data_IF_451023871132
#
_entry.id   IF_451023871132
#
_cell.length_a   1.000
_cell.length_b   1.000
_cell.length_c   1.000
_cell.angle_alpha   90.00
_cell.angle_beta   90.00
_cell.angle_gamma   90.00
#
_symmetry.space_group_name_H-M   'P 1'
#
loop_
_entity.id
_entity.type
_entity.pdbx_description
1 polymer ?
#
# COMPACT_ATOMS: atom_id res chain seq x y z
N UNK A 1 46.21 43.01 -77.21
CA UNK A 1 46.10 41.81 -77.43
C UNK A 1 45.89 41.44 -75.91
N UNK A 2 44.77 40.84 -75.27
CA UNK A 2 44.42 41.03 -73.89
C UNK A 2 43.90 39.34 -73.91
N UNK A 3 44.99 38.75 -72.96
CA UNK A 3 44.42 37.26 -72.66
C UNK A 3 42.98 37.28 -71.40
N UNK A 4 42.30 36.27 -71.60
CA UNK A 4 41.07 35.92 -70.76
C UNK A 4 41.79 34.73 -69.93
N UNK A 5 41.91 34.88 -68.78
CA UNK A 5 42.13 33.83 -67.84
C UNK A 5 40.92 33.03 -67.15
N UNK A 6 40.35 32.19 -67.33
CA UNK A 6 39.22 31.21 -67.03
C UNK A 6 39.56 30.63 -65.68
N UNK A 7 39.21 31.01 -64.22
CA UNK A 7 38.84 30.24 -63.37
C UNK A 7 37.67 29.55 -62.94
N UNK A 8 38.38 28.50 -63.16
CA UNK A 8 37.06 27.21 -62.45
C UNK A 8 37.19 27.50 -60.94
N UNK A 9 35.58 27.21 -60.82
CA UNK A 9 35.58 26.98 -59.52
C UNK A 9 34.45 25.50 -59.39
N UNK A 10 35.43 24.75 -58.41
CA UNK A 10 34.82 23.63 -57.88
C UNK A 10 34.17 23.91 -56.88
N UNK A 11 32.89 23.62 -56.74
CA UNK A 11 31.86 23.61 -55.91
C UNK A 11 32.03 22.27 -54.87
N UNK A 12 32.71 22.30 -53.77
CA UNK A 12 32.77 21.17 -53.19
C UNK A 12 30.97 20.84 -52.61
N UNK A 13 30.40 19.80 -52.95
CA UNK A 13 28.91 20.04 -52.40
C UNK A 13 29.37 18.69 -51.04
N UNK A 14 29.06 19.23 -49.36
CA UNK A 14 29.37 18.63 -48.44
C UNK A 14 28.30 18.33 -47.83
N UNK A 15 28.10 16.64 -48.16
CA UNK A 15 26.78 16.24 -47.95
C UNK A 15 26.73 15.88 -46.25
N UNK A 16 25.87 16.83 -45.71
CA UNK A 16 25.31 16.64 -44.36
C UNK A 16 24.85 15.60 -44.39
N UNK A 17 25.18 14.74 -44.02
CA UNK A 17 24.94 13.53 -43.45
C UNK A 17 24.01 13.64 -41.86
N UNK A 18 22.52 13.97 -41.97
CA UNK A 18 21.51 14.24 -41.09
C UNK A 18 21.44 12.15 -40.66
N UNK A 19 22.03 12.58 -39.20
CA UNK A 19 21.91 11.32 -38.75
C UNK A 19 20.38 11.71 -37.59
N UNK A 20 19.26 11.09 -38.17
CA UNK A 20 18.09 10.84 -37.39
C UNK A 20 18.45 9.75 -36.17
N UNK A 21 18.96 10.27 -35.21
CA UNK A 21 18.74 9.89 -34.04
C UNK A 21 17.31 9.47 -33.59
N UNK A 22 16.87 8.57 -33.85
CA UNK A 22 15.35 8.47 -33.08
C UNK A 22 15.71 8.35 -31.45
N UNK A 23 15.24 9.39 -30.99
CA UNK A 23 15.44 9.70 -29.72
C UNK A 23 14.27 9.03 -29.46
N UNK A 24 14.49 7.66 -28.80
CA UNK A 24 13.70 6.49 -28.21
C UNK A 24 12.80 6.95 -27.56
N UNK A 25 12.20 7.31 -27.43
CA UNK A 25 10.83 7.70 -26.47
C UNK A 25 11.00 7.21 -25.48
N UNK A 26 11.66 7.60 -24.31
CA UNK A 26 11.98 6.63 -23.05
C UNK A 26 10.53 6.14 -22.48
N UNK A 27 10.70 4.68 -22.92
CA UNK A 27 9.44 4.02 -21.90
C UNK A 27 9.09 4.04 -20.77
N UNK A 28 7.63 4.24 -20.32
CA UNK A 28 7.26 4.80 -18.63
C UNK A 28 6.00 4.13 -18.76
N UNK A 29 5.59 3.89 -17.33
CA UNK A 29 4.68 3.39 -16.62
C UNK A 29 4.09 4.40 -15.50
N UNK A 30 2.98 4.07 -15.37
CA UNK A 30 1.83 4.92 -14.24
C UNK A 30 1.62 3.77 -13.33
N UNK A 31 2.48 4.05 -12.12
CA UNK A 31 2.00 3.01 -10.94
C UNK A 31 0.96 3.91 -9.91
N UNK A 32 -0.08 3.31 -9.58
CA UNK A 32 -0.73 3.91 -8.72
C UNK A 32 -0.51 3.29 -7.16
N UNK A 33 -0.09 3.74 -5.99
CA UNK A 33 -0.09 3.37 -5.32
C UNK A 33 -0.72 3.79 -3.99
N UNK A 34 -1.32 2.70 -2.90
CA UNK A 34 -2.07 2.77 -1.50
C UNK A 34 -0.80 2.60 -0.56
N UNK A 35 0.70 2.78 -0.83
CA UNK A 35 1.79 2.52 0.21
C UNK A 35 2.33 3.68 0.42
N UNK A 36 3.47 3.18 1.68
CA UNK A 36 4.40 4.36 1.98
C UNK A 36 4.91 5.07 0.93
N UNK A 37 4.98 6.58 0.43
CA UNK A 37 5.61 7.63 -0.22
C UNK A 37 6.91 6.96 -0.94
N UNK A 38 7.58 6.79 0.57
CA UNK A 38 8.93 6.70 0.69
C UNK A 38 9.61 5.35 -0.21
N UNK A 39 8.52 4.13 -0.24
CA UNK A 39 8.71 2.99 -0.32
C UNK A 39 8.40 2.96 -2.45
N UNK A 40 7.71 3.53 -2.60
CA UNK A 40 7.22 3.70 -3.72
C UNK A 40 7.93 4.49 -4.76
N UNK A 41 8.61 5.60 -4.05
CA UNK A 41 9.96 6.08 -4.20
C UNK A 41 11.16 5.69 -5.02
N UNK A 42 11.68 5.06 -3.74
CA UNK A 42 12.83 3.80 -3.86
C UNK A 42 12.88 2.94 -4.61
N UNK A 43 11.78 2.16 -5.03
CA UNK A 43 11.13 1.18 -5.49
C UNK A 43 11.24 1.80 -7.31
N UNK A 44 10.78 2.85 -7.64
CA UNK A 44 10.86 3.65 -8.61
C UNK A 44 11.90 3.95 -9.27
N UNK A 45 12.84 4.71 -8.40
CA UNK A 45 13.86 5.09 -8.83
C UNK A 45 15.09 3.50 -9.11
N UNK A 46 14.98 2.60 -7.93
CA UNK A 46 15.95 1.41 -8.38
C UNK A 46 15.28 0.85 -9.92
N UNK A 47 14.46 0.77 -9.87
CA UNK A 47 13.62 0.15 -11.24
C UNK A 47 14.28 1.39 -12.66
N UNK A 48 13.94 2.36 -12.51
CA UNK A 48 14.94 3.18 -13.32
C UNK A 48 16.42 2.86 -13.56
N UNK A 49 17.33 2.58 -12.59
CA UNK A 49 18.09 2.81 -12.65
C UNK A 49 18.73 1.39 -12.94
N UNK A 50 17.93 0.10 -12.86
CA UNK A 50 18.27 -0.83 -13.63
C UNK A 50 17.56 -1.48 -15.09
N UNK A 51 16.60 -1.11 -15.61
CA UNK A 51 15.53 -0.87 -16.67
C UNK A 51 15.87 -0.15 -17.73
N UNK A 52 16.05 0.96 -17.12
CA UNK A 52 16.29 2.42 -17.82
C UNK A 52 14.35 2.98 -18.26
N UNK A 53 13.05 2.24 -17.46
CA UNK A 53 11.94 2.71 -17.70
C UNK A 53 11.76 3.48 -16.34
N UNK A 54 11.13 4.47 -16.93
CA UNK A 54 10.59 5.76 -16.30
C UNK A 54 9.21 5.38 -15.58
N UNK A 55 9.30 5.19 -14.14
CA UNK A 55 7.83 5.50 -13.23
C UNK A 55 7.42 6.63 -13.04
N UNK A 56 6.00 6.71 -13.79
CA UNK A 56 5.31 8.18 -12.89
C UNK A 56 4.36 7.36 -11.86
N UNK A 57 4.42 7.51 -10.49
CA UNK A 57 3.97 7.69 -9.24
C UNK A 57 2.50 8.76 -8.69
N UNK A 58 1.76 7.59 -8.80
CA UNK A 58 0.54 8.96 -8.04
C UNK A 58 0.97 7.65 -6.71
N UNK A 59 0.19 8.71 -5.49
CA UNK A 59 0.70 7.79 -4.18
C UNK A 59 -0.73 8.19 -3.58
N UNK A 60 -1.34 7.76 -2.70
CA UNK A 60 -2.48 8.07 -1.96
C UNK A 60 -2.91 6.56 -1.02
N UNK A 61 -4.05 7.38 -0.19
CA UNK A 61 -4.65 6.13 0.96
C UNK A 61 -5.00 5.43 -0.35
N UNK A 62 -6.06 4.29 0.45
CA UNK A 62 -6.50 3.56 -0.66
C UNK A 62 -7.73 3.86 -1.13
N UNK A 63 -8.67 4.68 -0.48
CA UNK A 63 -9.96 5.32 -0.74
C UNK A 63 -9.78 6.42 -2.04
N UNK A 64 -8.38 7.22 -1.59
CA UNK A 64 -7.68 8.20 -2.68
C UNK A 64 -7.60 7.36 -4.00
N UNK A 65 -6.42 6.80 -4.14
CA UNK A 65 -5.97 5.52 -4.72
C UNK A 65 -7.60 4.87 -5.66
N UNK A 66 -8.09 4.50 -5.43
CA UNK A 66 -9.72 3.67 -5.78
C UNK A 66 -10.82 4.93 -6.52
N UNK A 67 -10.49 5.82 -6.08
CA UNK A 67 -11.57 7.02 -6.39
C UNK A 67 -11.06 7.61 -7.69
N UNK A 68 -9.66 7.57 -8.05
CA UNK A 68 -9.13 8.35 -9.11
C UNK A 68 -9.12 7.40 -10.09
N UNK A 69 -9.23 5.66 -9.76
CA UNK A 69 -8.86 4.79 -10.93
C UNK A 69 -10.80 4.85 -11.04
N UNK A 70 -11.62 4.95 -10.64
CA UNK A 70 -13.03 4.86 -11.08
C UNK A 70 -13.54 6.37 -12.16
N UNK A 71 -12.35 7.75 -11.43
CA UNK A 71 -12.82 9.07 -11.89
C UNK A 71 -12.19 9.11 -13.36
N UNK A 72 -11.14 7.83 -13.87
CA UNK A 72 -10.05 7.83 -14.98
C UNK A 72 -10.81 6.91 -15.84
N UNK A 73 -12.05 6.24 -15.79
CA UNK A 73 -12.72 5.43 -16.20
C UNK A 73 -13.01 5.39 -17.66
N UNK A 74 -12.88 6.43 -18.06
CA UNK A 74 -12.98 6.41 -19.63
C UNK A 74 -11.88 6.70 -20.32
N UNK A 75 -10.51 7.12 -19.51
CA UNK A 75 -9.34 7.28 -20.24
C UNK A 75 -8.37 7.21 -18.94
N UNK A 76 -8.51 5.91 -19.13
CA UNK A 76 -7.74 4.72 -17.93
C UNK A 76 -6.13 5.46 -17.99
N UNK A 77 -5.27 5.57 -16.91
CA UNK A 77 -3.63 5.87 -16.93
C UNK A 77 -2.97 5.15 -16.70
N UNK A 78 -3.19 4.23 -15.20
CA UNK A 78 -2.64 3.51 -14.66
C UNK A 78 -2.37 2.23 -15.35
N UNK A 79 -0.61 2.01 -15.21
CA UNK A 79 -0.38 0.32 -15.64
C UNK A 79 -0.98 -0.83 -14.60
N UNK A 80 0.00 -0.03 -13.26
CA UNK A 80 0.17 -1.04 -11.65
C UNK A 80 -0.29 -0.65 -10.96
N UNK A 81 -1.64 -1.26 -10.07
CA UNK A 81 -2.05 -0.62 -9.40
C UNK A 81 -2.18 -1.90 -7.99
N UNK A 82 -1.19 -1.01 -6.86
CA UNK A 82 -0.75 -1.21 -5.56
C UNK A 82 -2.11 -0.90 -4.21
N UNK A 83 -2.55 -2.02 -3.49
CA UNK A 83 -3.60 -1.86 -2.97
C UNK A 83 -3.22 -1.70 -1.56
N UNK A 84 -3.38 -1.45 -0.40
CA UNK A 84 -3.50 -1.68 1.26
C UNK A 84 -4.42 -2.77 1.42
N UNK A 85 -4.73 -3.44 0.36
CA UNK A 85 -6.05 -4.62 0.79
C UNK A 85 -6.26 -5.50 0.02
N UNK A 86 -6.49 -6.77 0.39
CA UNK A 86 -6.63 -7.87 -0.99
C UNK A 86 -7.57 -8.03 -1.87
N UNK A 87 -9.07 -6.91 -0.85
CA UNK A 87 -10.56 -7.13 -1.48
C UNK A 87 -10.18 -6.32 -2.75
N UNK A 88 -9.90 -4.99 -3.13
CA UNK A 88 -9.20 -4.71 -4.37
C UNK A 88 -8.89 -5.38 -5.13
N UNK A 89 -8.17 -6.66 -4.90
CA UNK A 89 -7.43 -7.58 -6.01
C UNK A 89 -8.92 -8.57 -6.32
N UNK A 90 -9.63 -8.88 -5.48
CA UNK A 90 -10.74 -9.99 -5.68
C UNK A 90 -12.01 -9.39 -6.40
N UNK A 91 -12.14 -7.78 -6.17
CA UNK A 91 -12.92 -6.98 -6.87
C UNK A 91 -12.89 -6.63 -8.52
N UNK A 92 -11.20 -6.31 -8.74
CA UNK A 92 -10.75 -6.31 -10.26
C UNK A 92 -10.85 -7.26 -10.83
N UNK A 93 -10.46 -8.70 -10.26
CA UNK A 93 -10.71 -9.64 -11.08
C UNK A 93 -11.63 -10.42 -11.23
N UNK A 94 -12.99 -10.32 -9.83
CA UNK A 94 -13.98 -10.72 -10.67
C UNK A 94 -14.61 -9.82 -11.73
N UNK A 95 -14.15 -8.66 -12.39
CA UNK A 95 -14.72 -7.57 -12.84
C UNK A 95 -13.55 -8.05 -14.15
N UNK A 96 -12.96 -8.63 -14.43
CA UNK A 96 -12.39 -9.43 -15.63
C UNK A 96 -11.11 -8.13 -16.31
N UNK A 97 -10.63 -7.36 -14.85
CA UNK A 97 -9.98 -6.09 -15.21
C UNK A 97 -8.56 -6.47 -15.20
N UNK A 98 -7.48 -7.74 -14.65
CA UNK A 98 -6.50 -7.71 -14.32
C UNK A 98 -5.73 -9.02 -15.63
N UNK A 99 -4.39 -8.67 -15.72
CA UNK A 99 -3.71 -9.12 -16.65
C UNK A 99 -3.18 -10.36 -15.78
N UNK A 100 -3.55 -11.78 -16.51
CA UNK A 100 -2.75 -12.67 -15.52
C UNK A 100 -0.75 -13.19 -15.89
N UNK A 101 -0.57 -12.62 -14.53
CA UNK A 101 1.10 -12.87 -14.54
C UNK A 101 1.85 -13.63 -13.55
N UNK A 102 2.83 -14.31 -13.74
CA UNK A 102 3.15 -15.03 -12.82
C UNK A 102 4.91 -14.67 -12.71
N UNK A 103 5.25 -14.03 -11.96
CA UNK A 103 6.73 -13.11 -11.89
C UNK A 103 7.42 -14.35 -11.26
N UNK A 104 9.14 -14.49 -12.26
CA UNK A 104 9.89 -15.31 -11.91
C UNK A 104 10.49 -15.19 -10.65
N UNK A 105 10.39 -14.00 -10.24
CA UNK A 105 10.94 -14.03 -8.58
C UNK A 105 9.85 -14.16 -7.68
N UNK A 106 8.76 -14.76 -7.96
CA UNK A 106 7.68 -15.01 -7.32
C UNK A 106 7.90 -16.58 -6.31
N UNK A 107 8.79 -17.46 -6.76
CA UNK A 107 8.93 -18.69 -6.16
C UNK A 107 9.01 -18.58 -4.82
N UNK A 108 9.71 -17.47 -4.55
CA UNK A 108 9.63 -17.63 -3.00
C UNK A 108 8.71 -16.96 -2.22
N UNK A 109 7.50 -16.51 -2.94
CA UNK A 109 5.94 -15.71 -2.49
C UNK A 109 5.35 -17.15 -1.84
N UNK A 110 5.15 -17.07 -0.71
CA UNK A 110 3.72 -17.83 -0.25
C UNK A 110 2.71 -18.08 -1.00
N UNK A 111 2.08 -19.08 -1.65
CA UNK A 111 0.74 -19.44 -1.97
C UNK A 111 -0.65 -18.52 -2.04
N UNK A 112 -0.77 -18.24 -0.53
CA UNK A 112 -1.43 -17.40 0.65
C UNK A 112 -1.70 -15.62 -0.01
N UNK A 113 0.00 -15.27 -0.51
CA UNK A 113 0.18 -13.87 -0.81
C UNK A 113 0.10 -13.78 -1.79
N UNK A 114 -0.90 -14.82 -3.26
CA UNK A 114 -0.66 -14.42 -4.75
C UNK A 114 -1.85 -15.59 -5.17
N UNK A 115 -1.94 -14.98 -6.60
CA UNK A 115 -2.81 -15.19 -7.03
C UNK A 115 -2.11 -15.45 -8.59
N UNK A 116 -3.34 -15.64 -9.73
CA UNK A 116 -2.87 -15.73 -11.42
C UNK A 116 -2.60 -14.16 -11.23
N UNK A 117 -3.53 -13.33 -10.81
CA UNK A 117 -3.75 -11.62 -11.23
C UNK A 117 -3.28 -11.11 -10.23
N UNK A 118 -3.01 -11.58 -9.21
CA UNK A 118 -2.49 -10.19 -8.34
C UNK A 118 -0.99 -11.23 -7.04
N UNK A 119 -0.11 -10.18 -7.13
CA UNK A 119 0.92 -10.69 -6.06
C UNK A 119 1.19 -9.57 -4.80
N UNK A 120 1.15 -10.16 -3.89
CA UNK A 120 1.62 -9.08 -2.63
C UNK A 120 2.80 -8.20 -2.86
N UNK A 121 3.28 -7.39 -2.58
CA UNK A 121 4.55 -6.32 -2.96
C UNK A 121 4.93 -6.68 -1.37
N UNK A 122 4.24 -6.91 -0.39
CA UNK A 122 4.73 -6.29 1.36
C UNK A 122 3.08 -7.29 2.26
N UNK A 123 3.66 -7.11 3.14
CA UNK A 123 2.44 -7.09 4.05
C UNK A 123 2.52 -6.43 5.44
N UNK A 124 1.33 -5.73 5.76
CA UNK A 124 1.15 -5.16 6.86
C UNK A 124 0.02 -5.69 8.10
N UNK A 125 0.54 -5.58 9.33
CA UNK A 125 -0.26 -6.29 10.37
C UNK A 125 -0.68 -4.50 11.03
N UNK A 126 -2.21 -5.18 11.77
CA UNK A 126 -2.96 -4.11 12.56
C UNK A 126 -2.52 -4.51 14.38
N UNK A 127 -2.23 -3.25 14.88
CA UNK A 127 -2.28 -3.70 15.96
C UNK A 127 -3.22 -2.30 16.86
N UNK A 128 -2.45 -2.21 18.63
CA UNK A 128 -2.87 -1.27 19.23
C UNK A 128 -1.17 -0.38 19.39
N UNK A 129 -1.55 0.58 18.66
CA UNK A 129 -0.51 1.59 18.84
C UNK A 129 -0.88 2.57 20.29
N UNK A 130 -0.02 2.29 21.45
CA UNK A 130 0.08 2.68 22.48
C UNK A 130 1.06 3.79 23.20
N UNK A 131 0.75 5.64 23.20
CA UNK A 131 1.86 6.31 23.89
C UNK A 131 2.12 6.07 25.25
N UNK A 132 3.54 5.15 25.26
CA UNK A 132 3.95 4.69 27.00
C UNK A 132 3.86 6.00 27.76
N UNK A 133 3.71 7.67 27.52
CA UNK A 133 3.90 8.58 28.26
C UNK A 133 2.27 8.82 28.69
N UNK A 134 1.09 8.23 28.16
CA UNK A 134 0.19 8.85 28.49
C UNK A 134 -0.57 7.97 29.80
N UNK A 135 0.13 7.81 30.58
CA UNK A 135 -0.30 7.98 32.15
C UNK A 135 -1.85 6.70 32.33
N UNK A 136 -1.75 6.19 30.82
CA UNK A 136 -2.98 4.97 30.83
C UNK A 136 -2.40 3.36 30.96
N UNK A 137 -3.07 2.19 31.45
CA UNK A 137 -2.34 1.28 31.30
C UNK A 137 -2.29 0.69 30.05
N UNK A 138 -0.48 0.05 29.91
CA UNK A 138 -0.62 -0.72 29.30
C UNK A 138 -1.67 -1.86 28.39
N UNK A 139 -1.97 -1.06 27.26
CA UNK A 139 -2.91 -2.39 26.60
C UNK A 139 -2.23 -3.35 26.45
N UNK A 140 -3.18 -4.49 26.47
CA UNK A 140 -3.13 -5.95 25.58
C UNK A 140 -3.85 -6.84 25.00
N UNK A 141 -5.05 -6.26 24.78
CA UNK A 141 -5.93 -6.60 24.17
C UNK A 141 -6.74 -5.48 23.60
N UNK A 142 -7.75 -6.05 22.59
CA UNK A 142 -8.70 -5.02 21.61
C UNK A 142 -9.74 -4.14 22.70
N UNK A 143 -10.03 -4.99 23.50
CA UNK A 143 -11.04 -4.67 24.68
C UNK A 143 -10.65 -3.28 26.08
N UNK A 144 -9.35 -3.71 26.43
CA UNK A 144 -8.77 -2.95 26.76
C UNK A 144 -8.66 -1.27 26.53
N UNK A 145 -9.03 -0.88 25.52
CA UNK A 145 -8.91 0.37 25.07
C UNK A 145 -10.85 0.81 25.37
N UNK A 146 -11.37 -0.13 25.48
CA UNK A 146 -12.79 0.63 26.12
C UNK A 146 -13.69 0.54 27.07
N UNK A 147 -12.02 0.10 28.29
CA UNK A 147 -11.94 0.94 29.54
C UNK A 147 -12.07 2.40 30.15
N UNK A 148 -12.40 2.68 31.32
CA UNK A 148 -12.98 4.04 31.60
C UNK A 148 -11.36 4.76 31.62
N UNK A 149 -10.36 4.04 31.77
CA UNK A 149 -9.07 4.82 31.56
C UNK A 149 -8.27 5.73 30.33
N UNK A 150 -9.26 4.56 29.09
CA UNK A 150 -9.08 4.70 27.74
C UNK A 150 -10.02 6.54 27.39
N UNK A 151 -11.07 6.93 28.44
CA UNK A 151 -12.14 7.33 27.61
C UNK A 151 -11.76 9.14 26.97
N UNK A 152 -12.11 8.85 25.77
CA UNK A 152 -11.72 9.77 25.12
C UNK A 152 -10.50 9.97 24.33
N UNK A 153 -9.43 9.20 24.80
CA UNK A 153 -7.91 8.82 24.83
C UNK A 153 -7.52 8.14 23.29
N UNK A 154 -8.89 7.78 23.00
CA UNK A 154 -8.14 6.50 21.29
C UNK A 154 -8.86 7.14 20.19
N UNK A 155 -7.99 6.96 19.03
CA UNK A 155 -8.42 7.29 17.45
C UNK A 155 -8.20 5.50 17.35
N UNK A 156 -8.71 5.77 15.92
CA UNK A 156 -8.79 4.77 14.96
C UNK A 156 -8.93 5.24 13.30
N UNK A 157 -8.04 4.48 12.53
CA UNK A 157 -8.18 4.79 10.92
C UNK A 157 -9.46 4.51 10.55
N UNK A 158 -9.61 5.67 9.38
CA UNK A 158 -11.44 5.44 9.18
C UNK A 158 -11.18 4.06 7.62
N UNK A 159 -11.76 3.16 7.93
CA UNK A 159 -11.60 1.73 6.87
C UNK A 159 -12.30 1.98 5.46
N UNK A 160 -12.62 3.67 5.56
CA UNK A 160 -13.10 4.09 4.03
C UNK A 160 -11.63 4.43 3.08
N UNK A 161 -10.93 4.68 4.23
CA UNK A 161 -9.80 5.35 3.02
C UNK A 161 -8.52 4.51 3.79
N UNK A 162 -8.38 3.73 4.54
CA UNK A 162 -7.60 2.36 4.61
C UNK A 162 -7.83 1.46 4.05
N UNK A 163 -7.51 0.83 3.74
CA UNK A 163 -7.82 -0.91 3.13
C UNK A 163 -7.36 -2.07 4.42
N UNK A 164 -6.67 -1.33 4.61
CA UNK A 164 -5.79 -2.29 6.05
C UNK A 164 -6.97 -2.53 7.10
N UNK A 165 -7.35 -0.99 7.78
CA UNK A 165 -8.43 -0.84 8.71
C UNK A 165 -9.43 -1.94 8.29
N UNK A 166 -9.75 -1.43 6.83
CA UNK A 166 -11.02 -2.06 6.10
C UNK A 166 -11.13 -3.63 6.70
N UNK A 167 -9.92 -4.33 6.78
CA UNK A 167 -9.74 -5.69 6.80
C UNK A 167 -9.88 -6.02 8.70
N UNK A 168 -8.79 -4.93 9.15
CA UNK A 168 -9.21 -5.41 10.43
C UNK A 168 -10.48 -5.58 11.13
N UNK A 169 -11.23 -4.58 10.25
CA UNK A 169 -12.64 -4.30 11.43
C UNK A 169 -13.93 -5.46 10.56
N UNK A 170 -13.79 -6.17 9.26
CA UNK A 170 -14.11 -6.75 8.87
C UNK A 170 -14.05 -8.47 9.68
N UNK A 171 -12.95 -8.57 9.99
CA UNK A 171 -12.47 -10.02 10.37
C UNK A 171 -13.06 -9.76 11.91
N UNK A 172 -12.53 -8.76 12.59
CA UNK A 172 -13.58 -8.74 13.93
C UNK A 172 -14.96 -9.12 14.06
N UNK A 173 -15.70 -7.90 13.05
CA UNK A 173 -17.04 -8.43 12.89
C UNK A 173 -17.22 -10.11 12.31
N UNK A 174 -16.31 -10.09 11.63
CA UNK A 174 -16.52 -11.72 11.32
C UNK A 174 -16.56 -12.79 12.56
N UNK A 175 -15.56 -12.73 13.42
CA UNK A 175 -15.40 -13.48 14.33
C UNK A 175 -16.24 -12.67 15.74
N UNK A 176 -16.60 -11.55 15.43
CA UNK A 176 -17.81 -11.41 17.22
C UNK A 176 -19.14 -11.77 16.83
N UNK A 177 -19.42 -12.04 15.53
CA UNK A 177 -20.94 -11.77 14.52
C UNK A 177 -21.58 -10.78 15.07
N UNK A 178 -20.95 -9.28 15.92
CA UNK A 178 -22.16 -8.14 16.18
C UNK A 178 -20.60 -7.32 16.44
N UNK A 179 -21.31 -5.70 16.52
CA UNK A 179 -20.28 -4.69 16.20
C UNK A 179 -20.23 -4.03 17.88
N UNK A 180 -20.48 -5.06 19.18
CA UNK A 180 -20.40 -4.77 20.60
C UNK A 180 -18.75 -3.84 20.74
N UNK A 181 -17.82 -4.42 20.68
CA UNK A 181 -16.52 -3.91 20.64
C UNK A 181 -16.76 -2.49 19.99
N UNK A 182 -17.08 -2.42 18.54
CA UNK A 182 -16.64 -0.47 18.20
C UNK A 182 -17.58 -0.07 18.87
N UNK A 183 -18.93 -0.43 19.31
CA UNK A 183 -19.81 0.58 20.10
C UNK A 183 -19.21 0.61 20.84
N UNK A 184 -18.60 0.24 22.17
CA UNK A 184 -17.60 0.39 22.96
C UNK A 184 -17.15 1.53 23.38
N UNK A 185 -15.79 1.06 21.91
CA UNK A 185 -14.88 2.02 21.55
C UNK A 185 -15.72 3.37 21.40
N UNK A 186 -16.93 3.73 20.45
CA UNK A 186 -17.58 4.87 20.35
C UNK A 186 -18.09 5.23 22.05
N UNK A 187 -18.98 4.96 22.64
CA UNK A 187 -19.40 4.74 23.70
C UNK A 187 -18.04 5.60 25.07
N UNK A 188 -16.98 5.22 25.19
CA UNK A 188 -16.07 5.48 25.52
C UNK A 188 -15.03 6.57 24.53
N UNK A 189 -15.76 7.36 23.57
CA UNK A 189 -15.35 8.68 22.84
C UNK A 189 -14.01 8.17 22.33
N UNK A 190 -13.58 6.98 21.67
CA UNK A 190 -12.82 6.98 20.70
C UNK A 190 -13.43 7.73 19.47
N UNK A 191 -12.34 8.43 18.65
CA UNK A 191 -12.86 8.95 17.14
C UNK A 191 -12.36 8.52 16.00
N UNK A 192 -12.61 8.27 14.99
CA UNK A 192 -12.09 8.13 13.45
C UNK A 192 -11.84 9.61 13.17
N UNK A 193 -10.15 9.00 12.78
CA UNK A 193 -9.22 10.28 12.55
C UNK A 193 -8.49 10.48 11.22
N UNK A 194 -9.47 10.48 10.09
CA UNK A 194 -8.98 9.96 8.71
C UNK A 194 -8.12 8.26 8.29
N UNK A 195 -7.54 8.87 7.79
CA UNK A 195 -6.59 7.67 7.20
C UNK A 195 -5.50 7.23 8.37
N UNK A 196 -4.26 6.09 8.27
CA UNK A 196 -3.58 5.85 9.31
C UNK A 196 -2.52 6.76 9.84
N UNK A 197 -1.93 7.58 9.15
CA UNK A 197 -1.08 8.71 9.60
C UNK A 197 -1.83 9.48 10.66
N UNK A 198 -2.83 10.25 9.84
CA UNK A 198 -4.15 10.82 10.96
C UNK A 198 -4.39 10.46 12.02
N UNK A 199 -4.80 9.34 12.44
CA UNK A 199 -5.38 8.49 13.19
C UNK A 199 -3.81 8.02 14.28
N UNK A 200 -2.48 8.08 13.73
CA UNK A 200 -1.47 7.79 14.99
C UNK A 200 -0.96 9.11 15.53
N UNK A 201 -1.03 10.23 14.48
CA UNK A 201 -0.54 11.79 14.83
C UNK A 201 -0.74 12.16 16.33
N UNK A 202 -2.08 12.12 16.40
CA UNK A 202 -3.03 13.05 18.30
C UNK A 202 -1.67 11.65 19.16
N UNK A 203 -1.71 10.66 18.83
CA UNK A 203 -1.31 9.92 20.02
C UNK A 203 0.36 10.15 19.91
N UNK A 204 1.02 10.52 18.56
CA UNK A 204 2.92 10.76 19.09
C UNK A 204 2.83 12.32 19.41
N UNK A 205 1.67 13.34 19.42
CA UNK A 205 1.23 14.36 20.01
C UNK A 205 1.29 14.16 21.54
N UNK A 206 0.82 13.11 22.16
CA UNK A 206 0.24 13.17 23.54
C UNK A 206 -1.26 13.59 23.44
N UNK A 207 -2.14 14.08 22.72
CA UNK A 207 -2.96 14.41 22.78
C UNK A 207 -4.03 13.45 22.90
N UNK A 208 -3.40 11.64 22.56
CA UNK A 208 -4.18 10.47 22.42
C UNK A 208 -3.29 9.96 23.00
N UNK A 209 -3.75 8.64 24.29
CA UNK A 209 -3.10 7.57 24.03
C UNK A 209 -3.10 6.34 23.45
N UNK A 210 -3.88 6.12 22.61
CA UNK A 210 -3.70 4.93 21.88
C UNK A 210 -4.45 5.07 20.20
N UNK A 211 -4.17 4.22 19.72
CA UNK A 211 -4.72 4.17 18.29
C UNK A 211 -5.46 2.70 18.26
N UNK A 212 -6.81 2.48 18.19
CA UNK A 212 -7.26 1.34 17.46
C UNK A 212 -7.18 0.90 15.90
N UNK A 213 -6.28 -0.26 15.84
CA UNK A 213 -6.37 -0.62 15.09
C UNK A 213 -5.07 0.19 13.79
N UNK A 214 -4.55 0.35 14.14
CA UNK A 214 -2.72 0.76 13.56
C UNK A 214 -2.34 -0.19 12.81
N UNK A 215 -1.88 0.44 11.06
CA UNK A 215 -0.95 -0.09 10.69
C UNK A 215 0.59 0.06 11.30
N UNK A 216 1.01 -1.16 11.66
CA UNK A 216 2.37 -1.30 12.20
C UNK A 216 3.82 -0.86 11.18
N UNK A 217 3.51 -0.65 10.51
CA UNK A 217 4.82 -0.67 9.75
C UNK A 217 5.02 1.05 10.51
N UNK A 218 4.10 1.78 10.25
CA UNK A 218 4.18 3.24 10.12
C UNK A 218 4.43 3.55 11.55
N UNK A 219 3.99 2.90 12.32
CA UNK A 219 4.41 2.98 13.93
C UNK A 219 5.68 2.22 14.55
N UNK A 220 6.38 1.38 13.70
CA UNK A 220 7.60 0.48 14.03
C UNK A 220 8.14 1.61 13.47
N UNK A 221 8.34 1.73 12.54
CA UNK A 221 9.07 3.38 12.10
C UNK A 221 9.65 4.78 12.84
N UNK A 222 8.44 5.10 13.44
CA UNK A 222 8.09 6.24 14.62
C UNK A 222 8.57 5.78 15.88
N UNK A 223 8.91 4.07 16.07
CA UNK A 223 9.36 3.67 17.02
C UNK A 223 10.78 3.89 17.09
N UNK A 224 11.19 3.35 16.03
CA UNK A 224 12.52 3.24 15.36
C UNK A 224 13.84 4.99 15.50
N UNK A 225 12.60 5.81 14.88
CA UNK A 225 13.14 7.57 15.10
C UNK A 225 13.14 7.71 16.28
N UNK A 226 12.39 6.85 18.17
CA UNK A 226 13.20 7.29 19.07
C UNK A 226 11.24 7.70 19.32
N UNK A 227 10.49 7.91 18.84
CA UNK A 227 9.11 7.96 19.93
C UNK A 227 8.77 7.09 20.37
N UNK A 228 8.24 7.61 21.42
CA UNK A 228 7.78 6.86 23.15
C UNK A 228 6.30 6.03 22.43
N UNK A 229 6.38 5.31 21.91
CA UNK A 229 5.54 4.60 21.24
C UNK A 229 5.44 2.81 21.33
N UNK A 230 4.65 1.97 21.82
CA UNK A 230 4.75 0.72 21.47
C UNK A 230 3.75 -0.19 20.48
N UNK A 231 4.17 -0.73 19.95
CA UNK A 231 3.13 -1.60 18.62
C UNK A 231 2.72 -3.00 19.58
N UNK A 232 1.40 -3.12 19.31
CA UNK A 232 0.98 -4.63 20.52
C UNK A 232 0.15 -4.96 19.31
N UNK A 233 0.47 -6.27 19.48
CA UNK A 233 -0.98 -7.17 18.99
C UNK A 233 -1.22 -8.04 20.22
N UNK A 234 -2.62 -8.07 19.82
CA UNK A 234 -3.44 -8.31 21.03
C UNK A 234 -3.49 -10.14 20.35
N UNK A 235 -3.19 -11.05 21.90
CA UNK A 235 -3.23 -12.39 21.53
C UNK A 235 -4.53 -12.94 21.32
N UNK A 236 -5.47 -12.11 21.70
CA UNK A 236 -7.32 -12.56 20.75
C UNK A 236 -7.33 -12.32 19.54
N UNK A 237 -6.12 -11.80 18.69
CA UNK A 237 -5.89 -12.11 17.12
C UNK A 237 -5.59 -10.13 16.54
N UNK A 238 -5.07 -10.50 15.45
CA UNK A 238 -5.30 -9.48 14.28
C UNK A 238 -5.43 -9.53 13.06
N UNK A 239 -5.19 -9.11 11.90
CA UNK A 239 -5.15 -9.60 10.44
C UNK A 239 -3.77 -8.78 10.02
N UNK A 240 -3.00 -9.68 8.96
CA UNK A 240 -2.10 -9.68 8.01
C UNK A 240 -3.08 -8.61 7.00
N UNK A 241 -2.46 -7.87 6.68
CA UNK A 241 -3.13 -7.10 5.19
C UNK A 241 -2.11 -7.12 4.45
N UNK A 242 -2.12 -8.16 3.07
CA UNK A 242 -1.20 -8.18 1.93
C UNK A 242 -1.53 -7.00 0.96
N UNK A 243 -0.69 -6.46 0.54
CA UNK A 243 -0.68 -5.37 -0.41
C UNK A 243 -0.65 -5.75 -2.23
N UNK A 244 -1.68 -6.35 -2.35
CA UNK A 244 -1.90 -6.81 -3.55
C UNK A 244 -1.10 -5.35 -4.55
N UNK A 245 -0.27 -5.97 -5.79
CA UNK A 245 -0.03 -5.48 -6.91
C UNK A 245 -0.65 -6.60 -8.49
N UNK A 246 -0.82 -5.70 -9.26
CA UNK A 246 -1.82 -6.07 -10.06
C UNK A 246 -1.87 -5.11 -11.37
N UNK A 247 -1.57 -5.73 -12.57
CA UNK A 247 -1.49 -5.13 -13.79
C UNK A 247 -3.02 -5.07 -14.49
N UNK A 248 -2.84 -3.74 -15.09
CA UNK A 248 -4.47 -3.44 -15.51
C UNK A 248 -4.77 -3.85 -16.98
N UNK A 249 -5.78 -4.12 -17.57
CA UNK A 249 -6.04 -5.12 -18.37
C UNK A 249 -5.84 -3.22 -19.85
N UNK A 250 -6.22 -2.58 -19.64
CA UNK A 250 -6.58 -1.83 -20.11
C UNK A 250 -4.95 -0.54 -20.20
N UNK A 251 -3.36 -1.20 -19.49
CA UNK A 251 -2.41 -0.78 -19.73
C UNK A 251 -1.69 -0.99 -21.49
N UNK A 252 -1.23 0.38 -21.39
CA UNK A 252 -0.80 0.09 -22.99
C UNK A 252 1.08 -0.35 -22.82
N UNK A 253 1.30 -0.67 -21.17
CA UNK A 253 2.71 -1.12 -21.10
C UNK A 253 2.58 -2.22 -20.02
N UNK A 254 2.03 -3.57 -21.18
CA UNK A 254 2.31 -4.97 -20.16
C UNK A 254 3.25 -5.06 -19.65
N UNK A 255 4.20 -5.03 -20.76
CA UNK A 255 5.29 -5.80 -20.73
C UNK A 255 6.58 -5.39 -19.91
N UNK A 256 6.27 -4.10 -19.43
CA UNK A 256 7.33 -3.28 -18.97
C UNK A 256 6.21 -2.97 -17.24
N UNK A 257 5.20 -3.12 -17.27
CA UNK A 257 4.50 -3.75 -16.33
C UNK A 257 4.98 -4.26 -15.25
N UNK A 258 4.78 -5.85 -16.01
CA UNK A 258 5.99 -6.92 -15.92
C UNK A 258 6.86 -7.37 -15.66
N UNK A 259 7.73 -6.07 -15.87
CA UNK A 259 9.51 -5.87 -15.35
C UNK A 259 9.47 -5.24 -14.25
N UNK A 260 8.75 -4.32 -14.00
CA UNK A 260 8.01 -3.08 -12.86
C UNK A 260 7.88 -4.60 -11.36
N UNK A 261 6.98 -5.19 -11.78
CA UNK A 261 6.72 -6.69 -11.06
C UNK A 261 8.04 -7.19 -10.37
N UNK A 262 8.65 -7.96 -11.38
CA UNK A 262 9.57 -8.79 -11.01
C UNK A 262 10.82 -8.01 -10.20
N UNK A 263 10.85 -6.43 -10.75
CA UNK A 263 11.86 -5.72 -9.69
C UNK A 263 11.06 -6.29 -8.46
N UNK A 264 10.03 -5.61 -8.14
CA UNK A 264 9.47 -5.36 -6.93
C UNK A 264 9.73 -6.79 -6.04
N UNK A 265 9.46 -7.64 -6.73
CA UNK A 265 9.84 -9.11 -6.45
C UNK A 265 11.41 -9.18 -5.70
N UNK A 266 12.11 -8.80 -6.69
CA UNK A 266 13.19 -9.32 -6.55
C UNK A 266 14.32 -9.03 -5.14
N UNK A 267 15.48 -9.87 -5.03
CA UNK A 267 15.71 -9.35 -3.33
C UNK A 267 15.91 -8.09 -3.13
N UNK A 268 16.47 -7.53 -4.05
CA UNK A 268 16.87 -5.63 -4.05
C UNK A 268 15.34 -4.91 -3.29
N UNK A 269 14.45 -5.14 -4.85
CA UNK A 269 13.32 -4.90 -4.13
C UNK A 269 12.43 -4.76 -2.86
N UNK A 270 12.75 -6.28 -2.54
CA UNK A 270 12.28 -7.01 -1.12
C UNK A 270 12.28 -5.89 0.09
N UNK A 271 13.98 -5.87 -0.12
CA UNK A 271 14.91 -5.26 0.72
C UNK A 271 14.43 -3.47 1.09
N UNK A 272 13.92 -3.18 -0.24
CA UNK A 272 13.04 -1.59 0.11
C UNK A 272 11.84 -2.15 0.88
N UNK A 273 11.18 -2.91 0.57
CA UNK A 273 9.96 -3.36 1.67
C UNK A 273 10.42 -3.45 3.15
N UNK A 274 11.35 -4.17 3.59
CA UNK A 274 11.98 -4.32 4.70
C UNK A 274 12.14 -2.85 5.25
N UNK A 275 12.81 -1.95 4.32
CA UNK A 275 13.65 -0.78 5.35
C UNK A 275 12.59 0.02 5.55
N UNK A 276 11.35 0.19 4.89
CA UNK A 276 10.29 1.00 5.68
C UNK A 276 9.22 0.18 5.99
N UNK A 277 9.45 -1.20 7.13
CA UNK A 277 9.03 -1.98 8.28
C UNK A 277 7.63 -2.58 7.97
N UNK A 278 7.36 -2.84 6.29
CA UNK A 278 6.44 -3.81 5.93
C UNK A 278 7.04 -5.06 6.20
N UNK A 279 6.48 -6.52 6.41
CA UNK A 279 7.11 -7.73 6.03
C UNK A 279 7.37 -7.79 4.83
N UNK A 280 8.34 -8.47 4.32
CA UNK A 280 8.62 -8.44 2.97
C UNK A 280 7.47 -9.87 2.18
N UNK A 281 6.86 -9.61 0.95
CA UNK A 281 6.09 -10.41 0.35
C UNK A 281 7.01 -12.08 0.76
N UNK A 282 8.37 -12.20 0.08
CA UNK A 282 9.11 -13.07 0.04
C UNK A 282 9.73 -13.71 1.54
N UNK A 283 9.85 -15.03 1.82
CA UNK A 283 10.16 -15.89 2.64
C UNK A 283 11.54 -15.60 3.13
N UNK A 284 12.16 -15.82 2.09
CA UNK A 284 13.97 -15.84 2.51
C UNK A 284 14.37 -14.30 2.75
N UNK A 285 13.49 -12.84 2.38
CA UNK A 285 13.93 -11.46 3.08
C UNK A 285 13.83 -11.52 4.15
N UNK A 286 15.10 -10.80 5.18
CA UNK A 286 14.96 -10.83 6.49
C UNK A 286 14.62 -9.26 6.84
N UNK A 287 13.40 -9.39 7.61
CA UNK A 287 12.85 -8.00 8.14
C UNK A 287 13.34 -8.00 9.76
N UNK A 288 13.78 -6.85 10.21
CA UNK A 288 13.69 -6.22 11.72
C UNK A 288 12.61 -5.99 12.38
N UNK A 289 11.69 -7.21 11.90
CA UNK A 289 9.88 -6.87 13.15
C UNK A 289 9.44 -8.26 13.24
N UNK A 290 8.59 -8.25 13.87
CA UNK A 290 7.83 -9.45 13.92
C UNK A 290 7.27 -10.01 12.48
N UNK A 291 6.83 -11.06 11.73
CA UNK A 291 6.29 -11.86 10.77
C UNK A 291 5.14 -12.20 11.09
N UNK A 292 4.48 -12.31 10.01
CA UNK A 292 2.81 -13.11 10.00
C UNK A 292 3.04 -14.50 10.49
N UNK A 293 4.31 -15.04 10.84
CA UNK A 293 4.55 -16.37 11.57
C UNK A 293 3.98 -16.37 13.15
N UNK A 294 4.82 -14.60 13.81
CA UNK A 294 4.66 -14.52 15.04
C UNK A 294 3.45 -14.03 15.45
N UNK A 295 2.32 -14.18 14.59
CA UNK A 295 1.20 -13.64 15.04
C UNK A 295 -0.06 -14.39 15.18
N UNK A 296 -0.82 -14.13 16.18
CA UNK A 296 -1.93 -14.41 16.43
C UNK A 296 -3.27 -13.93 15.29
N UNK A 297 -3.27 -14.50 13.34
CA UNK A 297 -4.44 -14.44 13.01
C UNK A 297 -5.41 -14.61 13.02
N UNK A 298 -6.19 -13.65 12.69
CA UNK A 298 -8.37 -13.84 12.39
C UNK A 298 -8.20 -14.29 11.49
N UNK A 299 -9.62 -14.69 10.79
CA UNK A 299 -9.67 -15.35 9.69
C UNK A 299 -10.49 -15.09 8.84
N UNK A 300 -9.91 -14.13 7.87
CA UNK A 300 -11.03 -13.77 6.81
C UNK A 300 -11.32 -14.30 5.53
N UNK A 301 -12.70 -14.45 5.24
CA UNK A 301 -13.04 -14.81 4.07
C UNK A 301 -12.91 -13.14 3.12
N UNK A 302 -12.01 -12.86 2.11
CA UNK A 302 -11.86 -11.77 1.21
C UNK A 302 -12.54 -11.71 0.17
N UNK A 303 -13.83 -13.25 -0.28
CA UNK A 303 -14.72 -12.80 -0.79
C UNK A 303 -15.81 -12.52 -0.43
N UNK A 304 -16.48 -12.91 0.60
CA UNK A 304 -17.50 -12.53 1.54
C UNK A 304 -17.25 -11.27 2.20
N UNK A 305 -16.02 -10.68 2.19
CA UNK A 305 -15.83 -9.14 2.73
C UNK A 305 -15.96 -8.50 1.49
N UNK A 306 -15.54 -8.68 0.34
CA UNK A 306 -15.33 -7.81 -1.16
C UNK A 306 -17.33 -7.57 -0.68
N UNK A 307 -17.77 -8.77 -1.16
CA UNK A 307 -19.49 -8.86 -1.37
C UNK A 307 -20.11 -7.51 -0.39
N UNK A 308 -19.85 -7.61 0.65
CA UNK A 308 -20.32 -6.74 2.14
C UNK A 308 -19.81 -5.73 2.01
N UNK A 309 -18.47 -5.11 1.62
CA UNK A 309 -18.28 -3.87 1.33
C UNK A 309 -18.87 -2.88 1.97
N UNK A 310 -19.84 -2.79 1.02
CA UNK A 310 -20.29 -1.22 1.34
C UNK A 310 -21.08 -1.71 3.03
N UNK A 311 -21.96 -2.74 3.08
CA UNK A 311 -22.92 -3.08 4.72
C UNK A 311 -21.75 -2.67 5.74
N UNK A 312 -20.50 -3.13 5.53
CA UNK A 312 -19.56 -3.30 6.45
C UNK A 312 -19.30 -1.94 7.26
N UNK A 313 -18.69 -1.33 5.65
CA UNK A 313 -18.83 0.41 5.96
C UNK A 313 -19.42 0.92 6.80
N UNK A 314 -21.01 0.56 6.41
CA UNK A 314 -21.93 1.61 6.93
C UNK A 314 -22.33 1.17 8.28
N UNK A 315 -22.24 -0.21 8.62
CA UNK A 315 -22.43 -0.40 9.88
C UNK A 315 -21.24 0.03 10.60
N UNK A 316 -20.02 0.02 10.56
CA UNK A 316 -18.56 0.71 11.21
C UNK A 316 -19.59 2.17 11.80
N UNK A 317 -20.05 2.90 10.91
CA UNK A 317 -20.01 3.80 10.75
C UNK A 317 -20.96 4.45 11.60
N UNK A 318 -22.51 3.61 11.66
CA UNK A 318 -23.48 3.85 12.04
C UNK A 318 -22.72 2.87 14.06
N UNK A 319 -22.18 1.90 13.93
CA UNK A 319 -21.44 2.07 15.18
C UNK A 319 -20.46 2.97 15.58
N UNK A 320 -19.80 3.79 15.18
CA UNK A 320 -18.98 4.70 15.90
C UNK A 320 -19.44 6.11 16.12
N UNK A 321 -20.83 6.35 15.63
CA UNK A 321 -22.05 7.44 15.31
C UNK A 321 -22.67 7.05 17.11
N UNK A 322 -22.72 5.90 17.42
CA UNK A 322 -23.77 5.70 18.87
C UNK A 322 -22.54 6.59 19.84
N UNK A 323 -23.13 7.50 20.64
CA UNK A 323 -22.72 8.50 21.79
C UNK A 323 -23.31 7.52 23.09
#
# INVERSE_FOLDING_TARGET
MRAFSMILSLFGLSAVALSNGSALAQSRITVYSAGPANLIEALAKGFKAQSGIEVGVFQGTTGQVMARVETEAANPMVDVLISASWDTATDFARRDRLVAYTSPNAAQVPASLKTETAVAQGVSALGIVWNSKSETPRPSEWADLTKPEYRGLVTTPDPAQSGASFELIAALRAKHGNWALVQALSANGAIVAGANAQALNPVLQGAKAAVFGAVDYISLAQKADGETIDVIFPASGTVAAPRPMMILKWSRHIEEAKKFIDYVLSPEGQAEVAKVYLMPARSDIKANRPLVKDLNLLTLDTQQVYAQRREILGEFAAAMARK
#
